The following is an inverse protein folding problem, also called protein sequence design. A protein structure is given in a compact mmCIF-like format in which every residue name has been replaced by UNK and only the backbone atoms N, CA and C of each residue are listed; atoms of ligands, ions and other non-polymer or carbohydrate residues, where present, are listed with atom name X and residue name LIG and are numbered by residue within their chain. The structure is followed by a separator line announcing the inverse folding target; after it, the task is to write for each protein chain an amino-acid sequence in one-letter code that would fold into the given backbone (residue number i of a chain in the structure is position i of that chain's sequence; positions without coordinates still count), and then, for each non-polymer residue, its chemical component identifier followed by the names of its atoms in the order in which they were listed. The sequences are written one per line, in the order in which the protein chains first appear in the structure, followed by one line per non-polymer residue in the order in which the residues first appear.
data_IF_900009017423
#
_entry.id   IF_900009017423
#
_cell.length_a   1.000
_cell.length_b   1.000
_cell.length_c   1.000
_cell.angle_alpha   90.00
_cell.angle_beta   90.00
_cell.angle_gamma   90.00
#
_symmetry.space_group_name_H-M   'P 1'
#
loop_
_entity.id
_entity.type
_entity.pdbx_description
1 polymer ?
#
# COMPACT_ATOMS: atom_id res chain seq x y z
N UNK A 1 -20.06 -4.46 -10.87
CA UNK A 1 -20.02 -4.01 -9.77
C UNK A 1 -20.86 -5.23 -9.01
N UNK A 2 -21.89 -5.93 -9.07
CA UNK A 2 -22.83 -6.76 -9.19
C UNK A 2 -22.08 -7.84 -9.06
N UNK A 3 -21.10 -8.63 -9.44
CA UNK A 3 -19.72 -9.39 -9.27
C UNK A 3 -19.16 -9.48 -7.94
N UNK A 4 -18.76 -7.99 -7.88
CA UNK A 4 -17.74 -7.61 -6.42
C UNK A 4 -18.70 -7.46 -5.26
N UNK A 5 -19.76 -7.21 -5.09
CA UNK A 5 -20.42 -6.54 -4.82
C UNK A 5 -21.52 -6.78 -4.51
N UNK A 6 -22.42 -7.18 -2.98
CA UNK A 6 -23.65 -6.95 -2.86
C UNK A 6 -24.55 -6.21 -2.32
N UNK A 7 -25.74 -6.25 -3.37
CA UNK A 7 -27.12 -4.62 -3.02
C UNK A 7 -27.85 -4.28 -1.80
N UNK A 8 -27.07 -5.51 -0.63
CA UNK A 8 -27.33 -4.97 0.89
C UNK A 8 -25.81 -4.27 1.14
N UNK A 9 -24.40 -4.44 0.47
CA UNK A 9 -23.18 -4.32 1.31
C UNK A 9 -22.90 -2.78 1.18
N UNK A 10 -22.46 -1.94 2.61
CA UNK A 10 -22.38 -0.52 3.48
C UNK A 10 -21.08 -0.73 3.71
N UNK A 11 -20.89 0.85 3.41
CA UNK A 11 -19.44 1.08 3.72
C UNK A 11 -19.94 1.59 5.12
N UNK A 12 -19.17 0.83 6.14
CA UNK A 12 -19.17 1.53 7.96
C UNK A 12 -17.75 2.05 8.25
N UNK A 13 -18.03 3.06 8.81
CA UNK A 13 -16.85 3.85 9.57
C UNK A 13 -16.59 2.91 10.92
N UNK A 14 -15.38 2.74 10.95
CA UNK A 14 -15.03 1.68 12.52
C UNK A 14 -14.21 2.47 13.50
N UNK A 15 -13.97 3.63 12.94
CA UNK A 15 -12.71 4.37 13.82
C UNK A 15 -13.08 5.63 13.30
N UNK A 16 -12.50 7.32 14.23
CA UNK A 16 -12.12 8.35 13.73
C UNK A 16 -11.09 9.08 14.08
N UNK A 17 -10.97 10.59 14.17
CA UNK A 17 -10.38 11.25 14.68
C UNK A 17 -8.75 10.77 14.70
N UNK A 18 -8.39 10.29 13.66
CA UNK A 18 -6.86 10.44 13.70
C UNK A 18 -6.28 11.89 12.95
N UNK A 19 -4.95 11.97 12.80
CA UNK A 19 -4.85 13.10 12.16
C UNK A 19 -4.52 12.63 10.64
N UNK A 20 -3.57 11.74 9.87
CA UNK A 20 -3.68 10.97 8.54
C UNK A 20 -3.16 9.52 8.67
N UNK A 21 -4.11 8.78 8.23
CA UNK A 21 -4.05 7.22 8.70
C UNK A 21 -4.15 6.68 6.89
N UNK A 22 -2.58 5.62 7.27
CA UNK A 22 -2.21 4.98 6.46
C UNK A 22 -1.82 3.62 6.50
N UNK A 23 -0.94 2.60 5.03
CA UNK A 23 -0.84 1.42 5.17
C UNK A 23 -1.62 0.24 6.71
N UNK A 24 -2.81 0.22 5.71
CA UNK A 24 -3.53 -0.60 6.51
C UNK A 24 -2.77 -2.31 6.34
N UNK A 25 -2.48 -2.97 7.36
CA UNK A 25 -2.61 -4.86 6.62
C UNK A 25 -3.32 -5.33 7.91
N UNK A 26 -3.70 -6.78 7.43
CA UNK A 26 -4.68 -7.35 8.32
C UNK A 26 -3.79 -8.21 8.74
N UNK A 27 -3.47 -8.53 9.90
CA UNK A 27 -2.49 -9.47 10.47
C UNK A 27 -3.22 -10.95 11.27
N UNK A 28 -2.76 -12.36 10.44
CA UNK A 28 -3.52 -13.60 10.38
C UNK A 28 -3.91 -13.96 11.64
N UNK A 29 -3.29 -13.19 12.92
CA UNK A 29 -3.93 -13.39 14.51
C UNK A 29 -5.48 -12.46 14.82
N UNK A 30 -5.95 -11.72 13.31
CA UNK A 30 -7.25 -11.58 13.81
C UNK A 30 -7.12 -9.72 14.00
N UNK A 31 -6.32 -9.16 13.99
CA UNK A 31 -6.22 -7.55 13.93
C UNK A 31 -5.97 -6.83 12.51
N UNK A 32 -6.27 -5.44 12.66
CA UNK A 32 -5.74 -4.67 11.49
C UNK A 32 -4.33 -3.84 12.42
N UNK A 33 -3.49 -3.51 11.76
CA UNK A 33 -2.72 -2.40 11.59
C UNK A 33 -2.68 -1.25 10.56
N UNK A 34 -2.55 -0.30 11.11
CA UNK A 34 -2.39 1.15 10.14
C UNK A 34 -1.82 2.38 10.83
N UNK A 35 -1.55 2.89 9.91
CA UNK A 35 -0.04 4.02 10.53
C UNK A 35 -0.80 5.36 10.68
N UNK A 36 -0.64 6.17 11.16
CA UNK A 36 -0.97 7.19 12.13
C UNK A 36 0.27 8.21 11.39
N UNK A 37 0.58 8.58 10.47
CA UNK A 37 1.85 9.23 9.88
C UNK A 37 1.84 10.66 10.63
N UNK A 38 1.52 12.04 10.34
CA UNK A 38 1.79 12.65 11.67
C UNK A 38 1.81 12.65 13.31
N UNK A 39 0.84 11.42 13.72
CA UNK A 39 0.98 11.19 15.12
C UNK A 39 2.48 10.18 15.29
N UNK A 40 2.97 9.60 14.69
CA UNK A 40 3.77 8.92 14.25
C UNK A 40 3.76 7.94 15.51
N UNK A 41 2.65 6.97 14.73
CA UNK A 41 1.99 5.62 15.53
C UNK A 41 1.65 4.49 14.30
N UNK A 42 2.00 3.82 14.53
CA UNK A 42 1.13 2.13 14.11
C UNK A 42 -0.04 1.56 15.43
N UNK A 43 -1.36 2.38 14.56
CA UNK A 43 -2.80 1.23 15.78
C UNK A 43 -2.38 -0.17 15.34
N UNK A 44 -3.18 -0.10 16.10
CA UNK A 44 -3.87 -1.65 15.98
C UNK A 44 -5.15 -2.15 16.59
N UNK A 45 -6.33 -1.97 15.28
CA UNK A 45 -7.63 -1.86 15.67
C UNK A 45 -8.36 -3.75 15.72
N UNK A 46 -8.75 -3.70 16.76
CA UNK A 46 -8.80 -4.91 17.23
C UNK A 46 -10.20 -5.79 16.73
N UNK A 47 -10.39 -7.11 17.26
CA UNK A 47 -11.50 -7.50 16.63
C UNK A 47 -13.04 -7.23 17.29
N UNK A 48 -12.79 -6.83 18.94
CA UNK A 48 -13.92 -6.14 19.84
C UNK A 48 -13.75 -4.40 19.18
N UNK A 49 -13.41 -3.67 18.00
CA UNK A 49 -13.33 -2.57 17.70
C UNK A 49 -12.94 -1.78 18.90
N UNK A 50 -11.82 -2.05 19.41
CA UNK A 50 -10.98 -0.89 19.84
C UNK A 50 -9.93 -0.71 19.25
N UNK A 51 -8.92 0.18 19.06
CA UNK A 51 -8.19 1.34 18.64
C UNK A 51 -6.96 1.20 19.77
N UNK A 52 -5.69 0.88 19.80
CA UNK A 52 -4.84 0.19 20.41
C UNK A 52 -2.78 1.08 19.78
N UNK A 53 -2.27 1.33 20.95
CA UNK A 53 -1.33 1.93 20.42
C UNK A 53 -0.48 0.32 20.05
N UNK A 54 0.00 0.28 19.22
CA UNK A 54 1.03 -1.14 18.54
C UNK A 54 2.57 -0.71 18.68
N UNK A 55 2.57 0.47 18.02
CA UNK A 55 4.19 1.05 17.82
C UNK A 55 4.61 2.66 18.21
N UNK A 56 4.96 3.16 19.00
CA UNK A 56 5.31 4.89 19.04
C UNK A 56 6.58 5.15 19.85
N UNK A 57 7.73 5.84 19.17
CA UNK A 57 7.24 5.95 17.53
C UNK A 57 7.66 5.38 16.57
N UNK A 58 6.77 5.53 15.62
CA UNK A 58 6.79 5.01 14.68
C UNK A 58 7.86 4.99 13.70
N UNK A 59 8.40 6.03 13.36
CA UNK A 59 9.20 6.69 12.82
C UNK A 59 8.23 7.00 11.51
N UNK A 60 7.63 7.61 11.64
CA UNK A 60 6.19 8.72 10.98
C UNK A 60 6.16 7.02 9.81
N UNK A 61 5.45 5.98 10.00
CA UNK A 61 5.77 4.85 9.56
C UNK A 61 4.55 5.31 8.36
N UNK A 62 4.17 4.38 7.09
CA UNK A 62 3.49 4.88 6.50
C UNK A 62 2.62 3.10 5.89
N UNK A 63 3.36 3.11 4.65
CA UNK A 63 3.02 1.49 4.24
C UNK A 63 3.40 0.29 4.88
N UNK A 64 2.63 -0.48 5.36
CA UNK A 64 3.05 -1.76 6.28
C UNK A 64 2.83 -3.21 5.01
N UNK A 65 3.66 -3.84 5.59
CA UNK A 65 3.12 -5.43 4.87
C UNK A 65 3.48 -6.71 5.69
N UNK A 66 3.38 -7.26 5.41
CA UNK A 66 3.85 -8.72 6.12
C UNK A 66 5.13 -9.61 5.68
N UNK A 67 6.10 -10.13 6.39
CA UNK A 67 6.64 -11.15 5.90
C UNK A 67 5.66 -12.82 5.58
N UNK A 68 6.80 -13.55 5.46
CA UNK A 68 6.62 -15.13 5.52
C UNK A 68 6.36 -15.81 7.24
N UNK A 69 7.29 -14.93 7.79
CA UNK A 69 7.00 -15.31 9.53
C UNK A 69 5.60 -14.29 10.20
N UNK A 70 4.90 -13.49 9.46
CA UNK A 70 3.75 -12.75 10.07
C UNK A 70 4.77 -11.04 10.29
N UNK A 71 5.80 -11.06 10.60
CA UNK A 71 6.44 -10.15 11.16
C UNK A 71 6.29 -9.37 9.48
N UNK A 72 6.04 -7.82 10.50
CA UNK A 72 5.57 -6.14 10.26
C UNK A 72 6.68 -5.74 9.13
N UNK A 73 7.00 -5.44 8.38
CA UNK A 73 7.67 -4.78 7.62
C UNK A 73 7.10 -3.31 7.07
N UNK A 74 7.89 -2.56 7.65
CA UNK A 74 7.20 -0.94 7.26
C UNK A 74 7.98 -0.20 6.68
N UNK A 75 7.39 0.53 6.09
CA UNK A 75 8.08 1.92 5.14
C UNK A 75 7.94 3.48 6.47
N UNK A 76 9.49 3.56 6.11
CA UNK A 76 9.26 5.14 7.47
C UNK A 76 9.87 6.31 6.94
N UNK A 77 8.95 7.14 6.62
CA UNK A 77 9.46 8.34 6.26
C UNK A 77 10.47 9.15 7.06
N UNK A 78 10.48 9.68 8.08
CA UNK A 78 11.08 9.63 9.43
C UNK A 78 12.55 10.06 9.32
N UNK A 79 12.83 8.13 8.88
CA UNK A 79 14.03 7.28 9.57
C UNK A 79 14.44 7.23 7.62
N UNK A 80 13.79 7.39 6.87
CA UNK A 80 13.97 7.31 5.55
C UNK A 80 14.70 5.81 5.21
N UNK A 81 13.51 4.70 5.73
CA UNK A 81 14.20 3.32 5.37
C UNK A 81 12.55 2.56 5.65
N UNK A 82 13.38 1.41 4.70
CA UNK A 82 12.44 0.25 4.97
C UNK A 82 12.78 -0.60 6.29
N UNK A 83 11.82 -1.05 7.17
CA UNK A 83 12.65 -1.14 8.19
C UNK A 83 11.60 -3.22 8.64
N UNK A 84 11.60 -3.79 9.45
CA UNK A 84 10.95 -5.05 10.22
C UNK A 84 11.17 -4.67 12.03
N UNK A 85 9.91 -4.92 11.99
CA UNK A 85 9.38 -5.57 13.46
C UNK A 85 10.01 -6.99 13.82
N UNK A 86 10.88 -7.22 14.71
CA UNK A 86 10.81 -8.65 15.21
C UNK A 86 9.90 -8.97 16.04
N UNK A 87 9.64 -10.73 16.28
CA UNK A 87 9.11 -10.72 17.61
C UNK A 87 9.00 -10.74 18.89
N UNK A 88 10.35 -10.49 19.24
CA UNK A 88 10.89 -9.47 20.30
C UNK A 88 10.29 -7.98 20.89
N UNK A 89 9.69 -7.37 19.39
CA UNK A 89 9.69 -5.96 19.19
C UNK A 89 10.74 -5.42 18.98
N UNK A 90 11.55 -5.62 18.47
CA UNK A 90 12.85 -4.91 18.14
C UNK A 90 12.66 -4.71 16.64
N UNK A 91 13.40 -3.21 16.26
CA UNK A 91 12.64 -2.79 14.89
C UNK A 91 14.07 -2.61 14.28
N UNK A 92 14.40 -3.76 12.84
CA UNK A 92 15.66 -3.76 12.33
C UNK A 92 15.33 -2.91 10.76
N UNK A 93 16.82 -2.29 10.76
CA UNK A 93 16.74 -1.78 9.37
C UNK A 93 16.89 -2.79 8.04
N UNK A 94 16.24 -2.93 7.16
CA UNK A 94 16.40 -3.61 5.59
C UNK A 94 17.25 -2.86 5.11
N UNK A 95 16.41 -1.82 4.81
CA UNK A 95 17.14 -0.75 3.70
C UNK A 95 17.14 0.69 4.04
N UNK A 96 18.16 2.10 4.01
CA UNK A 96 18.01 2.93 3.80
C UNK A 96 19.24 3.89 3.16
N UNK A 97 19.57 2.96 2.05
CA UNK A 97 20.60 3.47 1.27
C UNK A 97 20.26 2.63 0.10
N UNK A 98 20.42 3.81 -1.19
CA UNK A 98 20.90 2.85 -2.29
C UNK A 98 21.83 3.89 -3.09
N UNK A 99 22.78 2.84 -3.25
CA UNK A 99 24.27 2.99 -4.11
C UNK A 99 25.14 4.59 -3.22
N UNK A 100 24.61 3.95 -1.67
CA UNK A 100 25.68 4.80 -0.82
C UNK A 100 24.72 5.91 -0.27
N UNK A 101 23.58 6.74 -1.28
CA UNK A 101 23.14 7.95 -0.77
C UNK A 101 21.88 7.13 -0.11
N UNK A 102 21.42 7.90 0.75
CA UNK A 102 19.91 7.83 1.14
C UNK A 102 18.53 7.69 0.86
N UNK A 103 17.68 6.89 0.79
CA UNK A 103 16.48 6.62 0.10
C UNK A 103 15.82 8.20 0.64
N UNK A 104 14.76 8.47 -0.15
CA UNK A 104 14.11 9.60 0.30
C UNK A 104 12.95 9.08 1.27
N UNK A 105 11.52 8.97 0.70
CA UNK A 105 10.90 8.10 2.08
C UNK A 105 9.75 6.92 2.00
N UNK A 106 10.50 6.05 1.65
CA UNK A 106 10.18 4.30 1.67
C UNK A 106 8.21 4.93 1.50
N UNK A 107 7.26 4.55 0.79
CA UNK A 107 6.16 5.18 1.03
C UNK A 107 5.32 3.73 1.09
N UNK A 108 4.85 3.19 0.30
CA UNK A 108 4.33 1.71 0.06
C UNK A 108 4.90 0.32 -0.01
N UNK A 109 4.50 -0.71 -0.22
CA UNK A 109 5.36 -2.07 -0.21
C UNK A 109 4.39 -3.35 -0.54
N UNK A 110 5.28 -4.27 -0.79
CA UNK A 110 4.88 -5.65 -0.71
C UNK A 110 5.79 -6.42 -1.00
N UNK A 111 5.50 -7.85 -0.80
CA UNK A 111 6.17 -8.85 -0.33
C UNK A 111 5.88 -10.02 -1.18
N UNK A 112 6.76 -10.14 -2.04
CA UNK A 112 6.56 -11.37 -3.37
C UNK A 112 6.88 -12.44 -2.08
N UNK A 113 6.19 -13.90 -3.68
CA UNK A 113 6.52 -15.19 -2.61
C UNK A 113 7.75 -15.65 -2.40
N UNK A 114 8.66 -14.80 -2.95
CA UNK A 114 10.22 -15.78 -2.95
C UNK A 114 10.73 -15.03 -1.76
N UNK A 115 10.26 -14.12 -0.82
CA UNK A 115 10.42 -13.19 0.18
C UNK A 115 11.07 -12.38 -0.11
N UNK A 116 11.19 -11.41 -1.50
CA UNK A 116 11.48 -10.02 -1.78
C UNK A 116 10.70 -9.02 -1.26
N UNK A 117 11.31 -8.08 -0.81
CA UNK A 117 10.19 -6.94 -1.11
C UNK A 117 10.17 -5.62 -1.69
N UNK A 118 9.48 -5.34 -2.14
CA UNK A 118 8.76 -4.33 -3.50
C UNK A 118 8.47 -3.10 -2.37
N UNK A 119 9.23 -1.89 -2.84
CA UNK A 119 8.73 -0.79 -2.42
C UNK A 119 8.78 0.31 -3.29
N UNK A 120 8.29 1.42 -2.87
CA UNK A 120 8.33 2.96 -3.56
C UNK A 120 8.89 3.79 -2.72
N UNK A 121 9.42 5.02 -3.26
CA UNK A 121 10.53 5.58 -2.61
C UNK A 121 10.47 7.42 -3.15
N UNK A 122 9.30 7.79 -2.99
CA UNK A 122 8.65 9.39 -3.26
C UNK A 122 9.16 10.12 -2.41
N UNK A 123 9.14 11.40 -2.72
CA UNK A 123 9.29 12.51 -1.41
C UNK A 123 8.63 12.94 -0.37
N UNK A 124 7.81 12.17 -0.20
CA UNK A 124 6.75 12.97 0.76
C UNK A 124 7.11 12.85 2.19
N UNK A 125 8.08 12.85 2.56
CA UNK A 125 8.48 12.44 4.22
C UNK A 125 9.84 13.28 4.33
N UNK A 126 10.69 13.87 2.98
CA UNK A 126 11.47 14.68 2.71
C UNK A 126 11.38 16.15 2.13
N UNK A 127 12.13 17.06 2.70
CA UNK A 127 12.57 18.71 1.95
C UNK A 127 13.00 18.21 0.49
N UNK A 128 13.14 19.38 -0.26
CA UNK A 128 13.89 19.14 -1.61
C UNK A 128 15.44 19.28 -1.63
N UNK A 129 15.73 19.76 -0.05
CA UNK A 129 17.05 20.06 -0.19
C UNK A 129 17.56 18.80 1.04
N UNK A 130 16.77 17.79 0.96
CA UNK A 130 17.54 17.04 1.87
C UNK A 130 17.53 15.33 1.14
N UNK A 131 17.06 15.71 -0.73
CA UNK A 131 16.84 14.62 -1.67
C UNK A 131 18.35 14.57 -1.66
N UNK A 132 19.20 13.17 -1.93
CA UNK A 132 20.29 12.79 -2.27
C UNK A 132 20.19 11.87 -3.44
N UNK A 133 19.15 11.33 -3.75
CA UNK A 133 19.60 10.28 -5.13
C UNK A 133 18.86 11.31 -6.44
N UNK A 134 17.81 12.57 -6.63
CA UNK A 134 17.10 12.76 -7.36
C UNK A 134 16.80 11.82 -8.27
N UNK A 135 15.76 11.36 -7.91
CA UNK A 135 14.85 10.79 -8.83
C UNK A 135 13.93 10.08 -7.50
N UNK A 136 12.57 9.54 -7.78
CA UNK A 136 11.41 8.72 -7.62
C UNK A 136 11.61 7.87 -7.30
N UNK A 137 11.76 6.16 -6.67
CA UNK A 137 12.39 4.94 -7.05
C UNK A 137 11.46 4.00 -6.73
N UNK A 138 11.33 3.03 -7.85
CA UNK A 138 10.75 1.92 -7.53
C UNK A 138 11.66 0.74 -7.07
N UNK A 139 11.81 0.05 -5.94
CA UNK A 139 13.02 -0.75 -5.68
C UNK A 139 12.84 -2.44 -5.81
N UNK A 140 13.51 -3.00 -5.22
CA UNK A 140 13.39 -4.74 -5.02
C UNK A 140 14.37 -4.92 -3.70
N UNK A 141 14.02 -4.99 -3.02
CA UNK A 141 15.09 -5.96 -1.82
C UNK A 141 14.81 -7.51 -1.97
N UNK A 142 15.70 -8.09 -2.35
CA UNK A 142 16.16 -9.27 -2.31
C UNK A 142 16.39 -9.84 -0.55
N UNK A 143 15.93 -11.29 -0.28
CA UNK A 143 16.35 -12.16 1.06
C UNK A 143 17.59 -11.90 1.06
N UNK A 144 18.72 -11.55 0.63
CA UNK A 144 20.03 -11.77 0.69
C UNK A 144 20.34 -10.19 0.65
N UNK A 145 19.71 -9.33 0.54
CA UNK A 145 20.01 -7.68 1.29
C UNK A 145 19.87 -7.28 0.43
N UNK A 146 20.17 -7.60 -0.91
CA UNK A 146 20.69 -7.05 -2.31
C UNK A 146 19.47 -5.80 -2.71
N UNK A 147 19.72 -4.50 -2.40
CA UNK A 147 18.96 -3.34 -3.11
C UNK A 147 18.93 -3.36 -5.00
N UNK A 148 17.89 -3.37 -5.40
CA UNK A 148 18.39 -3.20 -6.86
C UNK A 148 17.08 -2.28 -7.46
N UNK A 149 17.10 -1.25 -8.00
CA UNK A 149 16.73 -0.05 -8.66
C UNK A 149 15.90 -0.68 -9.86
N UNK A 150 14.26 -0.37 -9.84
CA UNK A 150 13.82 -0.79 -10.79
C UNK A 150 13.16 -0.26 -11.76
N UNK A 151 12.88 1.00 -11.29
CA UNK A 151 12.04 1.92 -11.97
C UNK A 151 12.60 3.56 -11.35
N UNK A 152 12.85 4.15 -12.35
CA UNK A 152 12.98 5.64 -12.01
C UNK A 152 12.41 7.10 -12.33
N UNK A 153 11.56 6.69 -13.77
CA UNK A 153 10.48 7.62 -14.24
C UNK A 153 9.62 8.09 -14.72
N UNK A 154 9.05 7.38 -12.98
CA UNK A 154 7.64 7.22 -12.53
C UNK A 154 7.49 9.37 -11.82
N UNK A 155 7.00 10.01 -11.87
CA UNK A 155 6.91 10.79 -11.44
C UNK A 155 6.32 10.99 -9.88
N UNK A 156 5.79 10.16 -9.18
CA UNK A 156 5.31 10.19 -7.90
C UNK A 156 5.08 8.74 -7.26
N UNK A 157 5.51 7.73 -7.81
CA UNK A 157 5.10 6.68 -7.52
C UNK A 157 4.94 6.09 -5.81
N UNK A 158 3.92 5.45 -5.43
CA UNK A 158 3.19 5.69 -4.32
C UNK A 158 2.59 3.76 -4.10
N UNK A 159 1.17 3.06 -4.48
CA UNK A 159 0.53 1.96 -3.90
C UNK A 159 1.40 0.95 -5.17
N UNK A 160 1.62 -0.06 -4.63
CA UNK A 160 2.28 -1.21 -4.94
C UNK A 160 1.40 -2.53 -5.17
N UNK A 161 1.39 -3.03 -6.04
CA UNK A 161 0.87 -4.45 -5.58
C UNK A 161 1.18 -5.52 -6.64
N UNK A 162 1.17 -6.75 -6.56
CA UNK A 162 1.34 -7.61 -7.82
C UNK A 162 -0.07 -8.32 -8.19
N UNK A 163 -0.02 -9.15 -9.56
CA UNK A 163 -1.01 -9.92 -9.66
C UNK A 163 -0.89 -10.80 -8.94
N UNK A 164 -2.26 -11.81 -9.18
CA UNK A 164 -2.48 -13.04 -8.27
C UNK A 164 -1.07 -14.46 -8.87
N UNK A 165 -1.09 -14.34 -9.54
CA UNK A 165 -0.07 -15.20 -10.17
C UNK A 165 1.51 -14.07 -10.39
N UNK A 166 1.66 -13.24 -9.30
CA UNK A 166 2.75 -12.66 -9.36
C UNK A 166 3.73 -12.08 -10.91
N UNK A 167 3.27 -12.31 -11.90
CA UNK A 167 3.71 -11.85 -13.49
C UNK A 167 3.72 -10.14 -13.87
N UNK A 168 3.08 -9.27 -13.31
CA UNK A 168 2.26 -8.03 -13.53
C UNK A 168 2.73 -7.25 -11.83
N UNK A 169 3.51 -6.14 -11.87
CA UNK A 169 4.05 -5.52 -10.86
C UNK A 169 2.64 -4.25 -11.00
N UNK A 170 2.02 -3.76 -10.26
CA UNK A 170 1.09 -2.42 -10.77
C UNK A 170 1.77 -1.31 -9.77
N UNK A 171 1.75 -0.34 -9.77
CA UNK A 171 2.16 1.10 -9.26
C UNK A 171 1.52 2.13 -9.43
N UNK A 172 0.69 2.90 -8.22
CA UNK A 172 0.78 4.28 -8.76
C UNK A 172 1.52 5.12 -8.93
N UNK A 173 1.04 6.30 -9.81
CA UNK A 173 1.81 7.07 -10.45
C UNK A 173 0.74 8.40 -9.63
N UNK A 174 1.03 9.25 -8.58
CA UNK A 174 -0.11 9.94 -7.36
C UNK A 174 -0.25 11.49 -8.99
N UNK A 175 0.53 11.97 -8.78
CA UNK A 175 0.88 13.22 -9.63
C UNK A 175 0.48 13.32 -10.95
N UNK A 176 0.62 12.12 -11.67
CA UNK A 176 0.61 11.85 -13.39
C UNK A 176 -0.88 11.12 -13.40
N UNK A 177 -1.63 10.44 -11.97
CA UNK A 177 -3.46 10.43 -12.31
C UNK A 177 -3.44 9.18 -12.79
N UNK A 178 -2.08 8.03 -13.10
CA UNK A 178 -2.36 6.80 -13.59
C UNK A 178 -1.90 5.68 -12.35
N UNK A 179 -2.09 4.41 -12.93
CA UNK A 179 -2.03 3.53 -12.80
C UNK A 179 -0.76 3.19 -13.48
N UNK A 180 0.72 2.71 -13.64
CA UNK A 180 1.57 2.05 -14.79
C UNK A 180 1.55 0.33 -14.07
N UNK A 181 1.54 -0.40 -14.71
CA UNK A 181 1.82 -1.98 -14.85
C UNK A 181 3.66 -2.38 -15.73
N UNK A 182 3.61 -3.59 -15.25
CA UNK A 182 4.83 -3.65 -15.35
C UNK A 182 5.28 -5.27 -15.55
N UNK A 183 5.59 -5.81 -16.27
CA UNK A 183 6.09 -7.42 -16.30
C UNK A 183 6.92 -7.67 -15.49
N UNK A 184 6.65 -8.58 -15.31
CA UNK A 184 7.94 -9.34 -13.65
C UNK A 184 8.76 -10.60 -14.22
N UNK A 185 10.01 -10.63 -14.54
CA UNK A 185 10.83 -11.18 -14.96
C UNK A 185 11.29 -12.09 -13.76
N UNK A 186 11.83 -13.39 -14.39
CA UNK A 186 12.09 -14.93 -13.52
C UNK A 186 13.42 -14.00 -12.45
N UNK A 187 14.18 -13.28 -12.17
CA UNK A 187 15.05 -13.02 -11.45
C UNK A 187 14.51 -11.68 -10.29
N UNK A 188 12.96 -11.20 -10.73
CA UNK A 188 12.87 -10.39 -9.72
C UNK A 188 12.53 -8.49 -10.82
N UNK A 189 13.45 -8.47 -11.75
CA UNK A 189 13.53 -7.72 -12.19
C UNK A 189 11.95 -6.97 -13.00
N UNK A 190 11.62 -5.77 -13.48
CA UNK A 190 10.38 -5.47 -14.19
C UNK A 190 11.02 -5.05 -15.51
N UNK A 191 9.66 -5.14 -16.65
CA UNK A 191 9.91 -4.82 -17.90
C UNK A 191 8.78 -3.68 -18.47
N UNK A 192 8.92 -3.94 -19.88
CA UNK A 192 7.12 -3.81 -20.46
C UNK A 192 6.49 -2.78 -19.84
N UNK A 193 7.14 -1.57 -19.32
CA UNK A 193 6.26 -0.60 -18.48
C UNK A 193 4.81 0.20 -19.52
N UNK A 194 3.77 0.20 -18.96
CA UNK A 194 2.85 0.84 -19.83
C UNK A 194 1.69 1.41 -19.21
N UNK A 195 0.89 2.14 -19.72
CA UNK A 195 -0.35 2.06 -18.82
C UNK A 195 -1.20 1.67 -18.52
N UNK A 196 -1.99 1.40 -17.48
CA UNK A 196 -2.41 0.44 -17.21
C UNK A 196 -4.14 0.93 -17.28
N UNK A 197 -4.32 2.24 -15.99
CA UNK A 197 -5.42 3.01 -16.50
C UNK A 197 -5.03 4.01 -15.59
N UNK A 198 -5.94 5.34 -16.62
CA UNK A 198 -5.96 6.19 -16.02
C UNK A 198 -6.76 6.63 -14.93
N UNK A 199 -6.71 7.30 -13.31
CA UNK A 199 -7.90 7.42 -12.34
C UNK A 199 -8.35 9.11 -12.15
N UNK A 200 -8.92 9.87 -13.59
CA UNK A 200 -9.13 11.24 -13.59
C UNK A 200 -10.58 10.74 -13.62
N UNK A 201 -10.81 11.92 -12.68
CA UNK A 201 -12.39 12.60 -12.83
C UNK A 201 -12.66 13.88 -12.81
N UNK A 202 -12.79 14.52 -13.59
CA UNK A 202 -12.87 16.11 -13.99
C UNK A 202 -14.44 16.42 -12.74
N UNK A 203 -15.53 15.44 -12.65
CA UNK A 203 -16.37 15.49 -11.40
C UNK A 203 -16.04 15.76 -10.42
N UNK A 204 -15.23 14.82 -9.72
CA UNK A 204 -14.85 14.75 -8.34
C UNK A 204 -13.41 15.78 -7.53
N UNK A 205 -14.22 16.13 -6.77
CA UNK A 205 -12.40 16.76 -6.09
C UNK A 205 -12.05 15.99 -5.21
N UNK A 206 -11.02 16.64 -4.98
CA UNK A 206 -10.00 15.30 -4.56
C UNK A 206 -9.89 13.75 -4.85
N UNK A 207 -8.32 13.76 -4.00
CA UNK A 207 -8.19 12.12 -4.13
C UNK A 207 -7.32 12.31 -5.39
N UNK A 208 -6.21 11.30 -5.01
CA UNK A 208 -5.19 10.96 -6.18
C UNK A 208 -5.28 9.47 -6.23
N UNK A 209 -4.62 8.60 -6.97
CA UNK A 209 -4.09 6.97 -7.34
C UNK A 209 -3.19 7.41 -5.95
N UNK A 210 -3.80 6.35 -4.85
CA UNK A 210 -2.70 6.42 -3.48
C UNK A 210 -2.22 4.86 -3.34
N UNK A 211 -3.14 4.52 -2.30
CA UNK A 211 -2.79 2.87 -2.31
C UNK A 211 -3.66 2.45 -3.37
N UNK A 212 -2.65 1.25 -3.13
CA UNK A 212 -3.07 -0.04 -4.10
C UNK A 212 -3.28 -1.52 -3.77
N UNK A 213 -4.21 -2.85 -4.46
CA UNK A 213 -4.64 -4.10 -4.10
C UNK A 213 -4.97 -4.95 -4.84
N UNK A 214 -5.09 -5.92 -5.11
CA UNK A 214 -5.67 -6.51 -5.68
C UNK A 214 -6.23 -7.71 -5.43
N UNK A 215 -7.38 -8.43 -5.84
CA UNK A 215 -8.43 -9.16 -5.49
C UNK A 215 -7.77 -10.79 -6.60
N UNK A 216 -8.48 -11.96 -5.71
CA UNK A 216 -8.02 -13.44 -6.77
C UNK A 216 -8.20 -13.56 -8.07
N UNK A 217 -9.32 -12.63 -8.35
CA UNK A 217 -9.40 -12.73 -9.78
C UNK A 217 -8.91 -11.67 -10.61
N UNK A 218 -7.51 -11.26 -9.99
CA UNK A 218 -7.15 -10.07 -10.80
C UNK A 218 -7.24 -8.60 -10.41
N UNK A 219 -8.54 -8.61 -10.34
CA UNK A 219 -8.99 -7.14 -10.32
C UNK A 219 -8.57 -6.00 -9.35
N UNK A 220 -8.16 -4.54 -9.79
CA UNK A 220 -7.26 -3.99 -9.10
C UNK A 220 -8.07 -3.18 -8.70
N UNK A 221 -8.07 -2.86 -6.95
CA UNK A 221 -8.60 -1.81 -6.29
C UNK A 221 -7.59 -0.53 -6.21
N UNK A 222 -7.71 0.75 -6.40
CA UNK A 222 -7.20 1.50 -6.24
C UNK A 222 -7.25 2.98 -5.73
N UNK A 223 -7.09 3.66 -4.47
CA UNK A 223 -7.85 5.13 -4.36
C UNK A 223 -7.30 6.04 -5.25
N UNK A 224 -8.19 6.74 -5.49
CA UNK A 224 -8.38 7.32 -6.05
C UNK A 224 -9.65 8.91 -5.96
N UNK A 225 -9.45 9.70 -7.05
CA UNK A 225 -10.65 10.61 -6.84
C UNK A 225 -11.83 10.35 -6.57
N UNK A 226 -12.64 10.73 -5.29
CA UNK A 226 -14.16 10.29 -5.05
C UNK A 226 -14.21 8.84 -4.05
N UNK A 227 -12.62 7.71 -4.00
CA UNK A 227 -12.67 6.96 -3.01
C UNK A 227 -12.24 5.57 -3.38
N UNK A 228 -12.91 4.15 -3.51
CA UNK A 228 -11.66 3.65 -4.66
C UNK A 228 -12.17 2.89 -5.69
N UNK A 229 -11.03 2.89 -7.20
CA UNK A 229 -12.02 2.49 -8.55
C UNK A 229 -11.37 0.75 -8.29
N UNK A 230 -12.27 0.59 -8.73
CA UNK A 230 -12.22 -1.06 -9.22
C UNK A 230 -12.34 -1.44 -10.80
N UNK A 231 -10.90 -1.58 -10.48
CA UNK A 231 -10.28 -2.01 -12.21
C UNK A 231 -10.16 -3.42 -12.88
N UNK A 232 -10.75 -3.68 -13.32
CA UNK A 232 -10.51 -6.07 -14.05
C UNK A 232 -9.29 -5.61 -14.45
N UNK A 233 -8.74 -7.35 -14.72
CA UNK A 233 -7.32 -7.20 -15.06
C UNK A 233 -6.79 -6.87 -16.41
N UNK A 234 -7.78 -6.52 -17.32
CA UNK A 234 -7.47 -5.78 -18.28
C UNK A 234 -7.60 -4.44 -18.27
N UNK A 235 -7.69 -3.27 -16.92
CA UNK A 235 -8.08 -2.17 -16.96
C UNK A 235 -8.75 -1.35 -16.95
N UNK A 236 -10.22 -2.25 -17.15
CA UNK A 236 -11.41 -1.67 -17.33
C UNK A 236 -11.91 -0.93 -16.18
N UNK A 237 -12.78 0.23 -16.00
CA UNK A 237 -13.35 0.58 -14.82
C UNK A 237 -14.96 -0.32 -14.75
N UNK A 238 -14.55 -1.57 -13.23
CA UNK A 238 -15.95 -2.04 -12.81
C UNK A 238 -16.57 -0.69 -12.31
N UNK A 239 -16.57 0.27 -11.26
CA UNK A 239 -17.04 0.89 -11.10
C UNK A 239 -16.04 1.57 -9.60
N UNK A 240 -17.05 1.65 -8.45
CA UNK A 240 -16.34 2.84 -7.31
C UNK A 240 -17.17 2.72 -6.15
N UNK A 241 -16.47 2.41 -5.33
CA UNK A 241 -16.82 2.53 -4.01
C UNK A 241 -16.72 3.92 -3.45
N UNK A 242 -17.63 4.51 -2.90
CA UNK A 242 -17.46 6.33 -2.74
C UNK A 242 -17.25 5.95 -0.76
N UNK A 243 -16.33 7.07 -0.71
CA UNK A 243 -16.22 7.15 0.69
C UNK A 243 -16.24 8.62 0.79
N UNK A 244 -16.45 8.79 1.93
CA UNK A 244 -16.79 10.59 2.48
C UNK A 244 -15.74 11.11 3.09
N UNK A 245 -14.21 10.72 3.20
CA UNK A 245 -13.19 11.23 3.11
C UNK A 245 -12.22 10.75 1.93
N UNK A 246 -10.98 11.24 1.93
CA UNK A 246 -10.34 10.91 0.59
C UNK A 246 -9.33 9.54 1.26
N UNK A 247 -9.98 8.80 0.46
CA UNK A 247 -9.09 7.36 0.92
C UNK A 247 -7.71 7.53 0.10
N UNK A 248 -6.90 6.78 1.26
CA UNK A 248 -5.49 6.97 1.46
C UNK A 248 -4.96 5.51 1.03
N UNK A 249 -5.46 4.42 1.38
CA UNK A 249 -4.79 3.12 1.49
C UNK A 249 -5.93 1.89 1.52
N UNK A 250 -4.87 1.17 1.39
CA UNK A 250 -6.30 -0.36 1.38
C UNK A 250 -6.22 -1.98 1.79
N UNK A 251 -6.92 -2.54 2.75
CA UNK A 251 -6.06 -3.78 3.17
C UNK A 251 -7.31 -5.02 3.11
N UNK A 252 -7.05 -5.94 2.46
CA UNK A 252 -7.79 -7.47 2.38
C UNK A 252 -7.58 -8.02 4.11
N UNK A 253 -8.68 -8.14 4.51
CA UNK A 253 -8.60 -8.97 5.89
C UNK A 253 -10.18 -9.62 6.45
N UNK A 254 -9.79 -10.45 7.89
CA UNK A 254 -10.66 -11.74 7.97
C UNK A 254 -10.32 -12.86 7.82
N UNK A 255 -10.62 -13.67 7.97
CA UNK A 255 -10.46 -15.00 7.77
C UNK A 255 -10.46 -15.54 6.18
N UNK A 256 -11.29 -14.94 5.44
CA UNK A 256 -11.80 -15.50 4.13
C UNK A 256 -11.47 -14.53 3.47
N UNK A 257 -10.99 -13.17 3.96
CA UNK A 257 -10.37 -11.87 3.03
C UNK A 257 -11.13 -11.11 2.12
N UNK A 258 -12.29 -11.49 2.54
CA UNK A 258 -13.57 -10.58 1.71
C UNK A 258 -14.05 -9.33 2.24
N UNK A 259 -13.67 -8.74 3.63
CA UNK A 259 -13.59 -7.31 3.71
C UNK A 259 -12.10 -6.57 3.56
N UNK A 260 -12.98 -5.55 2.61
CA UNK A 260 -11.95 -4.40 2.69
C UNK A 260 -11.95 -3.38 3.68
N UNK A 261 -10.49 -3.33 4.24
CA UNK A 261 -10.67 -1.81 5.18
C UNK A 261 -10.14 -1.03 4.10
N UNK A 262 -10.01 0.36 4.14
CA UNK A 262 -9.98 1.49 3.93
C UNK A 262 -9.37 2.10 5.04
N UNK A 263 -8.52 3.19 4.81
CA UNK A 263 -7.49 4.39 5.82
C UNK A 263 -8.40 5.66 4.69
N UNK A 264 -8.78 6.37 5.31
CA UNK A 264 -9.21 8.05 4.43
C UNK A 264 -9.11 8.50 5.50
N UNK A 265 -8.23 9.98 5.45
CA UNK A 265 -7.81 10.90 6.34
C UNK A 265 -7.44 10.82 7.05
N UNK A 266 -8.96 10.59 8.31
CA UNK A 266 -8.93 11.12 9.65
C UNK A 266 -9.74 9.71 9.81
N UNK A 267 -9.97 8.88 9.28
CA UNK A 267 -10.98 7.64 9.90
C UNK A 267 -11.01 6.47 8.88
N UNK A 268 -11.02 5.38 9.70
CA UNK A 268 -10.93 3.76 9.29
C UNK A 268 -12.31 3.54 8.69
N UNK A 269 -12.49 2.57 7.32
CA UNK A 269 -13.87 1.86 7.10
C UNK A 269 -13.58 1.19 6.71
N UNK A 270 -15.08 0.16 6.56
CA UNK A 270 -15.09 -1.54 6.08
C UNK A 270 -16.11 -1.27 5.03
N UNK A 271 -15.80 -2.43 3.94
CA UNK A 271 -16.62 -2.62 2.86
C UNK A 271 -16.60 -4.37 2.78
N UNK A 272 -17.85 -5.36 2.79
CA UNK A 272 -17.83 -6.41 2.72
C UNK A 272 -17.62 -6.58 1.03
N UNK A 273 -16.86 -7.60 0.80
CA UNK A 273 -17.01 -8.00 -0.84
C UNK A 273 -16.91 -9.34 -1.26
N UNK A 274 -17.52 -9.67 -2.35
CA UNK A 274 -17.90 -10.98 -2.74
C UNK A 274 -16.26 -12.06 -2.85
N UNK A 275 -15.45 -11.22 -3.46
CA UNK A 275 -14.27 -11.67 -4.04
C UNK A 275 -13.19 -11.26 -3.04
N UNK A 276 -12.63 -12.62 -2.76
CA UNK A 276 -11.03 -12.46 -1.58
C UNK A 276 -10.05 -12.08 -2.09
N UNK A 277 -9.52 -11.12 -1.41
CA UNK A 277 -7.80 -10.09 -1.71
C UNK A 277 -7.15 -11.16 -1.93
N UNK A 278 -5.85 -11.14 -2.49
CA UNK A 278 -4.51 -11.72 -2.28
C UNK A 278 -3.70 -11.17 -0.71
N UNK A 279 -3.53 -12.54 -0.34
CA UNK A 279 -3.17 -12.06 0.66
C UNK A 279 -1.63 -11.46 1.04
N UNK A 280 -1.09 -11.25 1.97
CA UNK A 280 -0.19 -10.55 2.36
C UNK A 280 0.96 -11.56 2.76
N UNK A 281 2.47 -11.45 2.37
CA UNK A 281 3.70 -12.38 3.12
C UNK A 281 3.29 -13.95 2.76
N UNK A 282 2.71 -14.21 1.66
CA UNK A 282 2.87 -15.18 1.18
C UNK A 282 4.02 -16.15 1.10
#
# INVERSE_FOLDING_TARGET
MQRILDDSAKLEKLAGDFQFIEGPIWHPDGFLLFSDIPANIIYKFTSNQQVEVFRRPSGKANGNTLDKENRLITAEHENRRVSRTEKDGKVITLADRYEGKRLNSPNDLVVKSDGSIYFTDPSYGVSKDQEELGFYGVYRLAPDGKLTLLVKDLVLPNGIAFSPDEQKLYVNNSEAGYIAVFDVKPDGTVTNQRLFAELKDAATKGGVPDGLKVDLEGNVYSTGPGGVWILSPDGKLLGRISVPETATNLAWGESDRKTLYITANTSLYRIRLKIAGVRAGK
#
